data_IF_286506413866
#
_entry.id   IF_286506413866
#
_cell.length_a   1.000
_cell.length_b   1.000
_cell.length_c   1.000
_cell.angle_alpha   90.00
_cell.angle_beta   90.00
_cell.angle_gamma   90.00
#
_symmetry.space_group_name_H-M   'P 1'
#
loop_
_entity.id
_entity.type
_entity.pdbx_description
1 polymer ?
#
# COMPACT_ATOMS: atom_id res chain seq x y z
N UNK A 1 -8.22 -36.75 -18.85
CA UNK A 1 -8.18 -35.20 -19.11
C UNK A 1 -8.58 -34.74 -17.85
N UNK A 2 -7.44 -33.74 -17.24
CA UNK A 2 -7.25 -33.11 -16.14
C UNK A 2 -8.62 -32.08 -16.32
N UNK A 3 -9.76 -31.69 -15.57
CA UNK A 3 -11.20 -30.97 -16.14
C UNK A 3 -10.47 -29.76 -15.16
N UNK A 4 -10.23 -28.46 -16.27
CA UNK A 4 -9.65 -27.29 -15.54
C UNK A 4 -11.18 -26.11 -15.20
N UNK A 5 -10.45 -25.49 -14.08
CA UNK A 5 -12.28 -24.64 -13.36
C UNK A 5 -11.74 -23.86 -14.00
N UNK A 6 -10.55 -23.01 -14.48
CA UNK A 6 -10.80 -21.81 -15.99
C UNK A 6 -9.35 -22.25 -16.33
N UNK A 7 -9.47 -21.13 -17.37
CA UNK A 7 -8.49 -20.54 -18.28
C UNK A 7 -8.15 -19.47 -18.69
N UNK A 8 -6.84 -18.75 -18.77
CA UNK A 8 -6.70 -17.62 -18.35
C UNK A 8 -5.09 -17.44 -19.10
N UNK A 9 -4.87 -16.23 -20.06
CA UNK A 9 -3.12 -16.09 -20.46
C UNK A 9 -2.77 -15.60 -19.52
N UNK A 10 -3.24 -15.06 -18.18
CA UNK A 10 -2.47 -14.01 -17.09
C UNK A 10 -2.90 -14.46 -15.98
N UNK A 11 -2.48 -15.30 -14.87
CA UNK A 11 -2.96 -15.19 -13.25
C UNK A 11 -2.20 -14.56 -12.47
N UNK A 12 -2.60 -13.64 -11.86
CA UNK A 12 -2.48 -13.12 -10.42
C UNK A 12 -2.97 -13.46 -9.64
N UNK A 13 -1.59 -14.00 -8.38
CA UNK A 13 -1.95 -14.29 -7.03
C UNK A 13 -1.97 -13.07 -6.09
N UNK A 14 -2.45 -12.88 -5.05
CA UNK A 14 -2.69 -11.82 -4.09
C UNK A 14 -3.53 -10.81 -4.50
N UNK A 15 -4.84 -10.55 -3.42
CA UNK A 15 -5.66 -9.51 -3.82
C UNK A 15 -5.30 -8.18 -3.30
N UNK A 16 -4.16 -8.39 -2.76
CA UNK A 16 -3.80 -6.83 -2.17
C UNK A 16 -3.28 -5.88 -3.20
N UNK A 17 -3.18 -4.16 -2.60
CA UNK A 17 -2.88 -3.57 -3.54
C UNK A 17 -2.03 -3.80 -4.66
N UNK A 18 -0.60 -4.15 -4.24
CA UNK A 18 -0.28 -4.62 -5.80
C UNK A 18 -0.10 -5.46 -6.38
N UNK A 19 -1.25 -6.78 -6.55
CA UNK A 19 -1.76 -7.54 -7.17
C UNK A 19 -2.94 -6.63 -8.31
N UNK A 20 -3.93 -6.22 -7.36
CA UNK A 20 -5.07 -5.98 -7.94
C UNK A 20 -4.26 -3.75 -8.91
N UNK A 21 -3.28 -3.47 -8.78
CA UNK A 21 -2.89 -2.67 -9.59
C UNK A 21 -2.11 -3.27 -10.90
N UNK A 22 -1.35 -4.59 -10.59
CA UNK A 22 -1.24 -5.97 -11.80
C UNK A 22 -2.44 -5.80 -12.69
N UNK A 23 -3.32 -6.09 -12.03
CA UNK A 23 -4.80 -6.51 -12.89
C UNK A 23 -5.01 -5.62 -13.24
N UNK A 24 -5.24 -4.07 -13.00
CA UNK A 24 -5.73 -3.18 -13.49
C UNK A 24 -4.76 -2.99 -14.88
N UNK A 25 -3.24 -2.64 -14.78
CA UNK A 25 -2.45 -2.57 -16.18
C UNK A 25 -2.77 -3.62 -16.83
N UNK A 26 -2.54 -4.95 -16.35
CA UNK A 26 -3.09 -6.11 -17.57
C UNK A 26 -4.21 -6.21 -18.17
N UNK A 27 -5.52 -5.39 -17.45
CA UNK A 27 -6.55 -5.14 -18.10
C UNK A 27 -6.62 -4.18 -19.32
N UNK A 28 -5.45 -3.15 -19.59
CA UNK A 28 -5.51 -3.02 -21.13
C UNK A 28 -5.52 -3.32 -21.68
N UNK A 29 -5.19 -4.52 -21.95
CA UNK A 29 -4.35 -5.69 -23.16
C UNK A 29 -5.78 -6.56 -23.37
N UNK A 30 -5.37 -6.76 -24.94
CA UNK A 30 -6.36 -8.15 -25.04
C UNK A 30 -5.48 -9.36 -24.24
N UNK A 31 -5.57 -9.31 -22.91
CA UNK A 31 -6.00 -10.59 -21.99
C UNK A 31 -6.35 -10.95 -21.42
N UNK A 32 -7.07 -12.69 -21.36
CA UNK A 32 -7.75 -12.84 -20.01
C UNK A 32 -7.05 -12.90 -19.03
N UNK A 33 -7.52 -12.16 -18.06
CA UNK A 33 -6.87 -12.40 -17.15
C UNK A 33 -7.60 -12.49 -15.49
N UNK A 34 -6.97 -13.07 -14.67
CA UNK A 34 -8.05 -14.36 -13.97
C UNK A 34 -6.91 -13.88 -12.11
N UNK A 35 -7.50 -12.87 -11.23
CA UNK A 35 -6.98 -12.71 -10.30
C UNK A 35 -7.42 -13.94 -9.25
N UNK A 36 -6.41 -14.60 -8.65
CA UNK A 36 -6.81 -15.20 -7.17
C UNK A 36 -6.20 -14.87 -5.73
N UNK A 37 -7.14 -14.66 -4.88
CA UNK A 37 -7.11 -14.25 -3.78
C UNK A 37 -7.67 -15.21 -2.77
N UNK A 38 -6.55 -16.45 -1.66
CA UNK A 38 -6.58 -16.82 -0.77
C UNK A 38 -7.93 -16.40 0.96
N UNK A 39 -7.55 -15.19 0.73
CA UNK A 39 -9.15 -15.02 1.76
C UNK A 39 -10.62 -13.92 0.90
N UNK A 40 -11.74 -14.34 1.61
CA UNK A 40 -12.75 -14.08 1.21
C UNK A 40 -12.87 -12.81 0.48
N UNK A 41 -12.20 -11.43 0.90
CA UNK A 41 -12.02 -10.34 0.12
C UNK A 41 -10.76 -9.90 -0.39
N UNK A 42 -10.48 -9.26 -0.87
CA UNK A 42 -9.68 -8.26 -1.31
C UNK A 42 -8.83 -7.37 0.16
N UNK A 43 -7.73 -6.91 -0.22
CA UNK A 43 -7.13 -6.21 0.46
C UNK A 43 -6.89 -6.71 1.83
N UNK A 44 -7.40 -8.28 2.12
CA UNK A 44 -7.50 -8.84 3.61
C UNK A 44 -5.88 -8.99 4.29
N UNK A 45 -4.54 -8.78 3.39
CA UNK A 45 -3.65 -8.56 3.85
C UNK A 45 -3.07 -7.65 4.78
N UNK A 46 -1.59 -7.53 3.94
CA UNK A 46 -0.85 -6.15 4.38
C UNK A 46 -1.72 -4.17 4.28
N UNK A 47 -2.39 -4.76 2.95
CA UNK A 47 -3.25 -4.15 2.09
C UNK A 47 -3.67 -2.96 3.72
N UNK A 48 -4.74 -3.65 4.16
CA UNK A 48 -5.81 -3.31 5.37
C UNK A 48 -5.25 -2.97 6.87
N UNK A 49 -3.85 -3.09 6.76
CA UNK A 49 -3.13 -3.08 8.38
C UNK A 49 -1.84 -2.38 7.63
N UNK A 50 -1.59 -0.61 7.27
CA UNK A 50 -0.25 -0.33 7.23
C UNK A 50 -0.72 1.64 7.85
N UNK A 51 0.16 2.23 7.42
CA UNK A 51 0.04 3.65 7.32
C UNK A 51 -0.29 4.13 6.50
N UNK A 52 -1.38 4.10 5.36
CA UNK A 52 -1.87 4.60 4.69
C UNK A 52 -1.10 5.66 4.28
N UNK A 53 -0.09 5.88 3.97
CA UNK A 53 0.74 7.07 3.38
C UNK A 53 0.84 7.05 1.72
N UNK A 54 1.12 7.86 0.78
CA UNK A 54 1.60 7.71 -0.17
C UNK A 54 3.06 8.57 0.22
N UNK A 55 4.37 8.02 -0.01
CA UNK A 55 5.29 8.47 0.22
C UNK A 55 5.74 9.51 -0.80
N UNK A 56 6.95 10.62 -0.24
CA UNK A 56 7.06 11.32 -1.53
C UNK A 56 8.58 10.63 -2.41
N UNK A 57 9.35 10.16 -2.09
CA UNK A 57 9.98 9.10 -2.41
C UNK A 57 11.81 9.57 -1.68
N UNK A 58 11.89 10.63 -0.50
CA UNK A 58 13.12 10.83 -0.42
C UNK A 58 14.05 10.50 0.84
N UNK A 59 13.06 8.76 1.20
CA UNK A 59 13.90 7.97 1.99
C UNK A 59 14.39 6.70 1.80
N UNK A 60 14.38 6.37 0.62
CA UNK A 60 15.23 4.88 -0.26
C UNK A 60 16.21 5.68 -0.71
N UNK A 61 17.10 4.28 -0.31
CA UNK A 61 18.47 4.46 -1.44
C UNK A 61 18.21 5.31 -2.84
N UNK A 62 18.98 5.62 -3.12
CA UNK A 62 18.91 6.32 -4.70
C UNK A 62 19.29 5.01 -5.49
N UNK A 63 18.64 4.82 -6.45
CA UNK A 63 18.70 3.79 -7.42
C UNK A 63 18.57 2.59 -7.17
N UNK A 64 17.71 2.46 -5.98
CA UNK A 64 17.00 1.08 -5.21
C UNK A 64 15.55 1.41 -6.12
N UNK A 65 15.08 0.02 -6.27
CA UNK A 65 14.08 0.02 -6.75
C UNK A 65 12.78 0.74 -6.27
N UNK A 66 12.98 0.58 -4.74
CA UNK A 66 12.31 1.50 -3.94
C UNK A 66 11.91 3.22 -4.45
N UNK A 67 13.27 3.31 -4.39
CA UNK A 67 13.31 4.58 -4.64
C UNK A 67 12.42 4.84 -5.94
N UNK A 68 12.83 4.02 -7.21
CA UNK A 68 12.83 4.62 -8.85
C UNK A 68 11.02 4.44 -8.65
N UNK A 69 10.87 3.28 -8.52
CA UNK A 69 9.00 2.79 -8.15
C UNK A 69 8.26 3.76 -7.15
N UNK A 70 8.61 4.49 -6.03
CA UNK A 70 8.20 5.20 -5.18
C UNK A 70 7.63 6.69 -5.40
N UNK A 71 8.91 7.06 -6.56
CA UNK A 71 8.47 8.11 -7.03
C UNK A 71 7.71 8.54 -8.41
N UNK A 72 8.10 7.27 -9.24
CA UNK A 72 6.94 6.99 -10.26
C UNK A 72 5.08 7.04 -9.93
N UNK A 73 5.88 6.48 -8.74
CA UNK A 73 4.02 5.77 -8.18
C UNK A 73 3.33 6.73 -7.80
N UNK A 74 4.17 7.91 -7.01
CA UNK A 74 3.71 9.28 -6.61
C UNK A 74 3.13 9.91 -7.67
N UNK A 75 3.42 10.27 -8.65
CA UNK A 75 2.96 10.79 -9.62
C UNK A 75 2.35 10.32 -10.56
N UNK A 76 1.89 8.62 -10.65
CA UNK A 76 0.53 8.12 -11.64
C UNK A 76 -0.30 8.20 -10.26
N UNK A 77 -0.69 8.30 -9.00
CA UNK A 77 -1.21 8.42 -8.07
C UNK A 77 -2.26 9.61 -8.74
N UNK A 78 -1.82 10.72 -8.81
CA UNK A 78 -2.36 11.96 -9.07
C UNK A 78 -3.57 12.02 -10.07
N UNK A 79 -2.95 11.25 -11.48
CA UNK A 79 -3.98 10.61 -12.25
C UNK A 79 -5.02 9.53 -12.09
N UNK A 80 -4.56 8.44 -11.39
CA UNK A 80 -5.54 7.88 -10.71
C UNK A 80 -5.96 7.89 -9.89
N UNK A 81 -6.61 9.22 -9.25
CA UNK A 81 -7.03 9.62 -8.22
C UNK A 81 -7.84 10.35 -8.94
N UNK A 82 -7.96 10.84 -9.98
CA UNK A 82 -9.20 11.02 -11.08
C UNK A 82 -10.07 9.92 -11.65
N UNK A 83 -9.02 9.33 -12.07
CA UNK A 83 -9.80 8.19 -12.88
C UNK A 83 -10.66 7.38 -12.26
N UNK A 84 -10.04 6.66 -11.37
CA UNK A 84 -10.70 6.05 -10.10
C UNK A 84 -11.45 6.15 -8.60
N UNK A 85 -11.34 7.44 -8.78
CA UNK A 85 -11.92 8.58 -7.47
C UNK A 85 -11.68 7.91 -6.13
N UNK A 86 -10.28 7.77 -5.89
CA UNK A 86 -9.41 7.43 -5.02
C UNK A 86 -9.63 8.32 -3.86
N UNK A 87 -9.61 7.81 -2.26
CA UNK A 87 -9.98 8.86 -1.37
C UNK A 87 -8.35 8.80 -1.00
N UNK A 88 -7.33 10.38 -1.13
CA UNK A 88 -6.82 10.65 -1.26
C UNK A 88 -6.21 11.83 -1.24
N UNK A 89 -6.15 12.22 0.36
CA UNK A 89 -5.41 13.94 0.73
C UNK A 89 -4.11 13.99 0.29
N UNK A 90 -3.74 14.86 -0.19
CA UNK A 90 -2.41 15.47 -0.36
C UNK A 90 -1.94 16.90 0.19
N UNK A 91 -1.35 15.70 2.11
CA UNK A 91 -1.02 17.02 3.09
C UNK A 91 -0.11 17.53 3.33
N UNK A 92 0.60 16.63 2.62
CA UNK A 92 2.24 16.39 2.23
C UNK A 92 2.46 15.64 3.59
N UNK A 93 4.07 16.33 4.37
CA UNK A 93 4.70 15.09 5.19
C UNK A 93 5.78 15.99 5.89
N UNK A 94 6.42 15.93 7.00
CA UNK A 94 7.16 15.79 7.90
C UNK A 94 8.35 15.16 8.24
N UNK A 95 9.70 15.68 8.48
CA UNK A 95 10.34 14.82 9.15
C UNK A 95 10.94 15.92 10.07
N UNK A 96 10.64 15.70 11.31
CA UNK A 96 11.06 16.19 12.67
C UNK A 96 12.51 15.66 13.07
N UNK A 97 13.30 17.21 13.51
CA UNK A 97 14.32 17.03 14.09
C UNK A 97 14.26 17.74 15.51
N UNK A 98 14.09 17.05 16.94
CA UNK A 98 14.54 17.78 17.51
C UNK A 98 15.84 18.21 18.44
N UNK A 99 16.43 17.67 18.10
CA UNK A 99 17.85 18.74 17.95
C UNK A 99 18.85 18.98 16.66
N UNK A 100 19.55 19.77 17.40
CA UNK A 100 20.72 20.49 16.61
C UNK A 100 21.26 19.44 15.32
N UNK A 101 21.83 18.22 16.37
CA UNK A 101 22.36 17.12 15.44
C UNK A 101 21.07 16.06 14.34
N UNK A 102 20.11 16.02 14.64
CA UNK A 102 19.12 15.66 13.93
C UNK A 102 18.93 16.31 12.48
N UNK A 103 19.21 18.19 12.69
CA UNK A 103 19.27 18.76 10.69
C UNK A 103 19.93 18.33 10.10
N UNK A 104 20.98 17.49 10.60
CA UNK A 104 22.56 17.15 9.55
C UNK A 104 21.67 15.78 9.02
N UNK A 105 20.57 14.95 9.82
CA UNK A 105 20.15 13.53 8.98
C UNK A 105 18.92 14.24 7.72
N UNK A 106 18.10 15.61 8.21
CA UNK A 106 17.26 15.89 7.08
C UNK A 106 17.64 16.46 6.20
N UNK A 107 19.28 17.61 6.39
CA UNK A 107 20.48 17.26 4.55
C UNK A 107 20.60 16.06 4.19
N UNK A 108 20.68 15.08 4.59
CA UNK A 108 21.08 13.98 3.95
C UNK A 108 19.93 13.79 2.93
N UNK A 109 18.84 13.32 3.97
CA UNK A 109 17.68 12.97 3.40
C UNK A 109 17.01 14.34 2.25
N UNK A 110 17.54 15.09 2.36
CA UNK A 110 17.01 16.50 1.83
C UNK A 110 17.37 15.96 0.11
N UNK A 111 19.33 15.94 0.20
CA UNK A 111 20.02 15.74 -1.15
C UNK A 111 19.43 14.35 -1.74
N UNK A 112 18.90 13.44 -0.60
CA UNK A 112 18.83 12.32 -1.34
C UNK A 112 17.26 12.25 -2.15
N UNK A 113 16.48 12.67 -1.22
CA UNK A 113 14.88 13.04 -1.95
C UNK A 113 15.29 13.92 -3.65
N UNK A 114 16.05 14.74 -3.37
CA UNK A 114 16.80 15.75 -5.01
C UNK A 114 17.42 14.45 -6.02
N UNK A 115 18.17 13.63 -5.15
CA UNK A 115 18.70 12.63 -6.52
C UNK A 115 17.52 11.28 -6.39
N UNK A 116 16.61 11.60 -5.98
CA UNK A 116 15.63 10.56 -6.51
C UNK A 116 14.87 11.17 -7.19
N UNK A 117 14.67 12.48 -7.38
CA UNK A 117 13.77 13.11 -8.01
C UNK A 117 12.81 13.42 -7.30
N UNK A 118 12.60 13.92 -6.29
CA UNK A 118 11.50 14.62 -5.65
C UNK A 118 11.43 15.81 -5.58
N UNK A 119 10.56 16.47 -5.83
CA UNK A 119 9.71 17.63 -6.15
C UNK A 119 9.75 18.45 -4.83
N UNK A 120 9.93 20.08 -4.88
CA UNK A 120 9.72 20.73 -3.86
C UNK A 120 9.95 20.45 -2.32
N UNK A 121 10.67 19.69 -2.28
CA UNK A 121 11.89 19.26 -0.69
C UNK A 121 12.74 20.23 -0.32
N UNK A 122 12.36 20.86 1.04
CA UNK A 122 13.07 22.01 1.69
C UNK A 122 12.99 21.96 3.14
N UNK A 123 14.12 22.15 4.11
CA UNK A 123 14.22 22.54 5.28
C UNK A 123 13.70 23.51 5.78
N UNK A 124 12.55 23.28 6.66
CA UNK A 124 11.64 24.29 7.36
C UNK A 124 12.13 24.48 8.85
N UNK A 125 12.14 25.71 9.01
CA UNK A 125 12.63 26.23 10.56
C UNK A 125 11.77 25.92 11.25
N UNK A 126 11.83 25.67 12.81
CA UNK A 126 10.58 25.84 13.80
C UNK A 126 9.54 26.85 13.66
N UNK A 127 9.85 28.00 13.14
CA UNK A 127 7.78 28.89 13.00
C UNK A 127 7.59 28.17 11.74
N UNK A 128 7.92 28.09 10.97
CA UNK A 128 7.67 27.26 9.89
C UNK A 128 6.75 26.01 9.81
N UNK A 129 7.32 25.07 11.10
CA UNK A 129 6.75 24.14 11.50
C UNK A 129 5.57 24.27 12.16
N UNK A 130 5.85 25.08 12.76
CA UNK A 130 4.67 25.56 13.99
C UNK A 130 3.48 25.99 13.44
N UNK A 131 3.80 26.59 12.43
CA UNK A 131 2.70 27.38 11.28
C UNK A 131 2.11 26.31 10.84
N UNK A 132 2.58 25.01 10.25
CA UNK A 132 2.14 23.63 9.71
C UNK A 132 1.05 22.93 10.98
N UNK A 133 2.12 22.74 12.59
CA UNK A 133 1.63 21.78 13.02
C UNK A 133 2.33 22.39 14.03
N UNK A 134 0.97 23.00 14.75
CA UNK A 134 1.21 23.43 16.11
C UNK A 134 1.79 22.81 17.08
N UNK A 135 1.12 21.64 17.31
CA UNK A 135 1.46 20.78 18.73
C UNK A 135 3.05 19.90 18.49
N UNK A 136 3.56 20.33 17.32
CA UNK A 136 5.23 19.99 17.44
C UNK A 136 6.29 20.90 18.23
N UNK A 137 5.73 20.92 19.73
CA UNK A 137 6.54 22.24 20.38
C UNK A 137 7.75 22.12 20.75
N UNK A 138 8.29 21.12 20.63
CA UNK A 138 9.76 20.27 21.20
C UNK A 138 10.71 20.38 19.55
N UNK A 139 10.27 20.31 18.62
CA UNK A 139 10.75 20.55 16.98
C UNK A 139 12.03 21.45 17.13
N UNK A 140 12.89 21.52 16.50
CA UNK A 140 13.99 22.90 16.22
C UNK A 140 13.97 22.97 14.58
N UNK A 141 13.37 22.01 13.66
CA UNK A 141 13.37 22.05 11.83
C UNK A 141 12.49 20.78 11.86
N UNK A 142 12.35 20.85 10.45
CA UNK A 142 11.53 19.63 9.97
C UNK A 142 12.17 19.49 8.02
N UNK A 143 12.36 18.31 7.51
CA UNK A 143 12.19 18.04 6.41
C UNK A 143 10.73 18.28 5.66
N UNK A 144 10.46 19.11 4.79
CA UNK A 144 8.97 19.20 4.19
C UNK A 144 9.05 18.61 2.78
N UNK A 145 7.93 17.65 2.68
CA UNK A 145 7.63 16.58 1.33
C UNK A 145 6.13 17.50 1.02
N UNK A 146 6.12 18.27 0.25
CA UNK A 146 4.44 18.32 -0.28
C UNK A 146 3.74 17.41 -1.22
N UNK A 147 4.52 16.73 -2.04
CA UNK A 147 4.21 15.31 -2.59
C UNK A 147 3.82 14.62 -1.84
N UNK A 148 4.07 14.08 -0.67
CA UNK A 148 3.39 13.29 0.40
C UNK A 148 1.54 13.67 0.60
N UNK A 149 1.21 12.33 0.85
CA UNK A 149 -0.50 12.40 1.00
C UNK A 149 -0.67 10.87 2.09
N UNK A 150 -1.95 10.89 2.30
CA UNK A 150 -2.83 10.15 3.33
C UNK A 150 -4.05 9.47 2.28
N UNK A 151 -3.72 7.91 2.39
CA UNK A 151 -5.21 7.59 1.79
C UNK A 151 -6.29 6.67 2.55
N UNK A 152 -6.82 5.47 1.90
CA UNK A 152 -7.48 4.97 2.14
C UNK A 152 -7.16 3.12 1.28
N UNK A 153 -6.28 2.47 1.71
CA UNK A 153 -5.79 1.83 1.16
C UNK A 153 -6.57 0.57 0.54
N UNK A 154 -6.99 -0.02 0.96
CA UNK A 154 -8.21 -1.24 0.99
C UNK A 154 -8.92 -1.00 -0.08
N UNK A 155 -9.77 0.42 0.36
CA UNK A 155 -10.66 0.90 -1.21
C UNK A 155 -10.08 1.39 -2.21
N UNK A 156 -8.05 1.47 -2.27
CA UNK A 156 -7.80 1.79 -3.41
C UNK A 156 -7.78 0.20 -4.09
N UNK A 157 -7.56 -0.60 -3.57
CA UNK A 157 -7.33 -2.17 -3.89
C UNK A 157 -8.66 -2.18 -4.81
N UNK A 158 -9.63 -2.13 -4.27
CA UNK A 158 -10.82 -2.60 -4.59
C UNK A 158 -10.98 -2.20 -6.07
N UNK A 159 -10.85 -1.03 -5.54
CA UNK A 159 -10.82 0.51 -7.01
C UNK A 159 -9.67 -0.05 -8.09
N UNK A 160 -8.68 -0.21 -8.05
CA UNK A 160 -7.88 -1.04 -9.41
C UNK A 160 -8.73 -2.41 -10.16
N UNK A 161 -9.38 -3.01 -8.86
CA UNK A 161 -10.08 -4.51 -8.87
C UNK A 161 -11.46 -3.90 -10.12
N UNK A 162 -11.86 -3.45 -9.29
CA UNK A 162 -13.36 -2.86 -9.87
C UNK A 162 -13.19 -2.39 -11.47
N UNK A 163 -11.86 -1.52 -11.97
CA UNK A 163 -11.35 -1.18 -13.07
C UNK A 163 -10.70 -2.20 -14.49
N UNK A 164 -10.47 -3.10 -13.46
CA UNK A 164 -9.96 -4.48 -14.11
C UNK A 164 -10.98 -5.46 -14.70
N UNK A 165 -12.30 -5.49 -13.75
CA UNK A 165 -13.12 -6.25 -13.92
C UNK A 165 -14.22 -5.24 -15.09
N UNK A 166 -14.48 -3.95 -14.95
CA UNK A 166 -14.86 -3.15 -16.19
C UNK A 166 -14.14 -3.62 -17.50
N UNK A 167 -13.03 -3.85 -17.31
CA UNK A 167 -12.38 -4.47 -18.60
C UNK A 167 -12.21 -5.67 -18.83
N UNK A 168 -12.69 -6.64 -18.08
CA UNK A 168 -12.73 -8.27 -18.63
C UNK A 168 -12.04 -8.65 -17.76
N UNK A 169 -11.35 -8.20 -16.76
CA UNK A 169 -10.49 -9.39 -15.96
C UNK A 169 -11.56 -9.70 -14.96
N UNK A 170 -11.31 -10.92 -14.12
CA UNK A 170 -11.75 -12.04 -13.40
C UNK A 170 -10.74 -11.86 -12.03
N UNK A 171 -12.10 -11.81 -11.33
CA UNK A 171 -11.14 -11.89 -9.39
C UNK A 171 -12.33 -12.92 -9.05
N UNK A 172 -11.04 -13.80 -8.26
CA UNK A 172 -11.60 -15.14 -7.63
C UNK A 172 -11.28 -15.16 -5.98
N UNK A 173 -12.16 -14.96 -5.24
CA UNK A 173 -11.83 -14.58 -3.53
C UNK A 173 -12.19 -16.29 -2.97
N UNK A 174 -11.78 -16.66 -1.62
CA UNK A 174 -11.46 -18.02 -1.09
C UNK A 174 -10.32 -18.78 -2.01
N UNK A 175 -9.70 -18.95 -2.81
CA UNK A 175 -8.63 -19.30 -3.86
C UNK A 175 -7.03 -19.54 -3.58
N UNK A 176 -7.18 -20.06 -2.46
CA UNK A 176 -5.76 -20.25 -2.50
C UNK A 176 -4.95 -21.04 -3.75
N UNK A 177 -3.53 -21.03 -3.99
CA UNK A 177 -2.86 -21.40 -4.97
C UNK A 177 -2.19 -22.31 -3.90
N UNK A 178 -1.85 -23.70 -4.67
CA UNK A 178 -1.14 -25.16 -3.55
C UNK A 178 -0.04 -25.38 -4.66
N UNK A 179 0.09 -25.34 -6.11
CA UNK A 179 0.81 -25.85 -6.23
C UNK A 179 1.08 -24.96 -8.12
N UNK A 180 1.83 -25.51 -9.05
CA UNK A 180 1.85 -25.51 -10.41
C UNK A 180 2.18 -26.65 -10.74
N UNK A 181 1.89 -26.51 -12.28
CA UNK A 181 1.54 -27.99 -13.51
C UNK A 181 2.81 -27.54 -14.22
N UNK A 182 4.32 -28.21 -14.30
CA UNK A 182 5.31 -27.72 -15.58
C UNK A 182 4.92 -28.68 -16.42
N UNK A 183 5.45 -28.11 -17.36
CA UNK A 183 5.98 -29.03 -18.62
C UNK A 183 6.90 -28.29 -19.38
N UNK A 184 8.23 -29.20 -19.90
CA UNK A 184 9.42 -29.25 -20.11
C UNK A 184 10.23 -27.71 -19.22
N UNK A 185 9.96 -27.59 -18.19
CA UNK A 185 10.10 -26.57 -17.10
C UNK A 185 9.66 -25.44 -17.37
N UNK A 186 8.48 -25.01 -18.10
CA UNK A 186 7.16 -23.83 -17.67
C UNK A 186 6.06 -24.29 -17.07
N UNK A 187 5.51 -23.20 -16.52
CA UNK A 187 4.14 -23.47 -16.19
C UNK A 187 3.17 -23.29 -17.16
N UNK A 188 2.54 -24.35 -16.51
CA UNK A 188 1.56 -24.71 -17.76
C UNK A 188 0.12 -24.40 -17.04
N UNK A 189 -0.13 -24.61 -15.36
CA UNK A 189 -1.25 -24.43 -14.96
C UNK A 189 -0.93 -24.11 -13.37
N UNK A 190 -1.73 -23.48 -12.90
CA UNK A 190 -2.16 -23.00 -10.94
C UNK A 190 -3.06 -23.75 -10.88
N UNK A 191 -2.47 -24.83 -9.31
CA UNK A 191 -3.39 -25.42 -8.93
C UNK A 191 -3.90 -24.13 -7.61
N UNK A 192 -5.08 -24.61 -7.62
CA UNK A 192 -5.91 -24.09 -6.16
C UNK A 192 -6.44 -24.52 -6.01
N UNK A 193 -7.25 -24.03 -4.49
CA UNK A 193 -8.17 -24.46 -3.47
C UNK A 193 -9.50 -24.90 -4.51
N UNK A 194 -9.57 -24.16 -5.10
CA UNK A 194 -10.88 -24.37 -6.34
C UNK A 194 -10.83 -25.10 -7.53
N UNK A 195 -9.84 -25.86 -7.96
CA UNK A 195 -9.74 -26.74 -8.88
C UNK A 195 -8.30 -25.99 -10.01
N UNK A 196 -7.71 -26.48 -11.08
CA UNK A 196 -6.93 -26.02 -11.91
C UNK A 196 -7.34 -24.81 -12.45
N UNK A 197 -6.31 -24.09 -12.97
CA UNK A 197 -5.93 -22.66 -13.37
C UNK A 197 -5.16 -22.69 -15.16
N UNK A 198 -5.73 -23.42 -15.85
CA UNK A 198 -4.93 -23.10 -17.21
C UNK A 198 -4.54 -21.71 -17.41
N UNK A 199 -3.03 -21.47 -17.42
CA UNK A 199 -2.34 -20.40 -17.41
C UNK A 199 -0.35 -20.27 -18.04
N UNK A 200 -0.02 -20.06 -18.62
CA UNK A 200 1.11 -19.76 -19.29
C UNK A 200 2.10 -18.92 -18.37
N UNK A 201 1.52 -17.79 -18.21
CA UNK A 201 1.91 -16.89 -17.21
C UNK A 201 1.41 -16.72 -16.21
N UNK A 202 2.01 -16.18 -14.94
CA UNK A 202 1.82 -16.44 -13.38
C UNK A 202 2.93 -15.19 -12.49
N UNK A 203 1.70 -14.40 -12.39
CA UNK A 203 2.66 -13.20 -11.02
C UNK A 203 2.09 -13.32 -9.91
N UNK A 204 3.33 -13.27 -9.21
CA UNK A 204 3.07 -13.80 -8.06
C UNK A 204 3.10 -11.75 -7.32
N UNK A 205 1.91 -11.79 -6.45
CA UNK A 205 1.84 -10.75 -5.81
C UNK A 205 1.51 -11.01 -4.50
N UNK A 206 1.76 -12.05 -3.62
CA UNK A 206 1.35 -13.12 -2.39
C UNK A 206 1.81 -12.19 -1.23
N UNK A 207 2.11 -10.69 -0.75
CA UNK A 207 2.91 -10.12 0.13
C UNK A 207 3.69 -11.40 0.89
N UNK A 208 3.51 -11.39 1.80
CA UNK A 208 4.25 -12.18 3.03
C UNK A 208 4.56 -13.32 2.73
N UNK A 209 3.79 -13.83 1.75
CA UNK A 209 4.26 -15.26 1.20
C UNK A 209 4.46 -15.70 -0.34
N UNK A 210 5.02 -14.54 -0.90
CA UNK A 210 5.54 -14.78 -1.75
C UNK A 210 6.49 -15.71 -2.56
N UNK A 211 7.22 -15.63 -1.22
CA UNK A 211 8.75 -17.01 -1.06
C UNK A 211 8.45 -18.12 -1.22
N UNK A 212 7.06 -18.57 -0.43
CA UNK A 212 6.10 -19.94 -0.39
C UNK A 212 5.56 -19.99 -1.13
N UNK A 213 5.11 -18.87 -2.58
CA UNK A 213 4.48 -19.01 -3.40
C UNK A 213 5.37 -19.64 -4.61
N UNK A 214 6.93 -18.78 -4.90
CA UNK A 214 8.05 -19.06 -5.76
C UNK A 214 8.49 -20.27 -5.60
N UNK A 215 8.60 -20.66 -4.13
CA UNK A 215 8.95 -22.24 -3.81
C UNK A 215 7.96 -23.22 -4.26
N UNK A 216 7.36 -23.20 -4.49
CA UNK A 216 6.21 -24.09 -4.73
C UNK A 216 6.24 -24.23 -6.58
N UNK A 217 6.82 -23.17 -7.17
CA UNK A 217 7.08 -23.62 -8.60
C UNK A 217 8.63 -23.56 -8.51
N UNK A 218 9.61 -23.96 -7.40
CA UNK A 218 10.71 -24.44 -7.98
C UNK A 218 11.54 -22.92 -7.77
N UNK A 219 11.30 -21.92 -7.31
CA UNK A 219 12.15 -20.59 -7.41
C UNK A 219 12.28 -20.28 -5.76
N UNK A 220 13.81 -20.51 -5.40
CA UNK A 220 14.20 -20.09 -4.07
C UNK A 220 15.04 -19.17 -4.51
N UNK A 221 15.18 -18.39 -4.94
CA UNK A 221 16.01 -16.59 -5.50
C UNK A 221 15.74 -15.70 -4.51
N UNK A 222 14.74 -15.64 -3.47
CA UNK A 222 14.52 -14.85 -2.32
C UNK A 222 13.81 -15.26 -1.52
N UNK A 223 13.61 -14.65 -0.12
CA UNK A 223 12.85 -15.23 0.61
C UNK A 223 12.33 -13.89 1.15
N UNK A 224 11.32 -14.04 2.39
CA UNK A 224 10.24 -12.88 2.47
C UNK A 224 10.21 -13.11 4.32
N UNK A 225 10.71 -12.26 4.98
CA UNK A 225 10.70 -11.97 6.62
C UNK A 225 9.69 -11.02 6.65
N UNK A 226 8.39 -11.34 7.73
CA UNK A 226 7.37 -11.03 8.51
C UNK A 226 7.98 -9.82 8.89
N UNK A 227 7.65 -8.79 8.94
CA UNK A 227 8.29 -7.53 10.13
C UNK A 227 6.74 -7.05 10.57
N UNK A 228 6.35 -7.26 11.69
CA UNK A 228 5.15 -6.33 12.62
C UNK A 228 5.48 -5.21 13.01
N UNK A 229 4.27 -4.54 12.53
CA UNK A 229 3.96 -3.05 12.69
C UNK A 229 2.50 -3.08 14.20
N UNK A 230 3.11 -2.49 14.66
CA UNK A 230 1.52 -2.21 15.90
C UNK A 230 1.19 -0.63 15.46
N UNK A 231 0.27 -0.10 15.87
CA UNK A 231 -0.33 0.69 15.54
C UNK A 231 -1.33 1.43 16.79
N UNK A 232 -2.12 2.64 17.36
CA UNK A 232 -3.02 2.88 18.17
C UNK A 232 -4.09 4.17 17.54
N UNK A 233 -4.81 3.97 16.88
CA UNK A 233 -5.71 4.47 16.30
C UNK A 233 -6.55 5.80 17.33
N UNK A 234 -6.55 6.49 17.59
CA UNK A 234 -7.50 7.69 18.52
C UNK A 234 -9.03 8.39 17.41
N UNK A 235 -9.69 8.67 18.58
CA UNK A 235 -11.10 9.40 18.27
C UNK A 235 -10.66 10.41 17.37
N UNK A 236 -11.56 10.65 16.44
CA UNK A 236 -11.77 11.99 15.42
C UNK A 236 -12.13 12.95 15.96
N UNK A 237 -12.80 13.06 17.14
CA UNK A 237 -12.98 14.25 17.59
C UNK A 237 -12.15 15.08 18.82
N UNK A 238 -11.71 13.66 19.44
CA UNK A 238 -10.37 14.10 20.53
C UNK A 238 -8.54 14.35 19.94
N UNK A 239 -8.95 13.90 18.52
CA UNK A 239 -7.60 13.81 18.39
C UNK A 239 -7.44 14.34 16.90
N UNK A 240 -8.56 14.95 16.31
CA UNK A 240 -8.51 15.73 15.08
C UNK A 240 -7.64 16.62 14.69
N UNK A 241 -7.39 17.61 16.13
CA UNK A 241 -6.46 18.81 15.92
C UNK A 241 -5.42 18.49 16.42
N UNK A 242 -4.45 17.50 16.40
CA UNK A 242 -3.06 16.48 16.51
C UNK A 242 -2.06 16.82 15.83
N UNK A 243 -2.33 16.60 14.71
CA UNK A 243 -1.49 16.85 13.14
C UNK A 243 -2.63 16.97 12.27
N UNK A 244 -2.05 17.42 11.37
CA UNK A 244 -3.17 17.91 9.42
C UNK A 244 -2.41 16.82 8.82
N UNK A 245 -1.29 16.34 9.00
CA UNK A 245 -0.62 15.69 7.73
C UNK A 245 0.17 14.36 8.12
N UNK A 246 1.26 13.74 8.21
CA UNK A 246 2.25 13.05 8.18
C UNK A 246 3.53 13.28 8.98
N UNK A 247 3.79 12.86 10.66
CA UNK A 247 4.89 13.68 10.84
C UNK A 247 5.75 12.76 11.27
N UNK A 248 7.20 12.54 10.74
CA UNK A 248 7.77 11.31 10.93
C UNK A 248 8.87 12.25 11.90
N UNK A 249 9.15 11.19 13.27
CA UNK A 249 10.61 11.68 13.57
C UNK A 249 11.96 11.64 13.06
N UNK A 250 13.35 11.82 13.09
CA UNK A 250 13.92 11.32 12.46
C UNK A 250 14.59 10.12 12.80
N UNK A 251 14.92 9.74 11.27
CA UNK A 251 15.33 8.11 10.96
C UNK A 251 16.31 7.78 12.01
N UNK A 252 16.32 6.44 12.83
CA UNK A 252 17.49 5.77 13.16
C UNK A 252 17.84 5.25 12.34
N UNK A 253 19.29 3.91 13.04
CA UNK A 253 19.54 3.01 12.18
C UNK A 253 18.62 1.63 12.54
N UNK A 254 17.82 1.78 13.55
CA UNK A 254 17.10 0.54 13.11
C UNK A 254 15.57 0.89 12.60
N UNK A 255 14.81 1.62 11.96
CA UNK A 255 13.45 2.27 11.79
C UNK A 255 13.29 3.73 11.75
N UNK A 256 12.42 3.93 10.56
CA UNK A 256 12.08 5.53 10.47
C UNK A 256 11.45 6.24 11.60
N UNK A 257 11.25 5.18 12.78
CA UNK A 257 10.83 6.28 13.93
C UNK A 257 9.30 5.80 13.99
N UNK A 258 8.51 6.26 15.25
CA UNK A 258 7.07 5.95 15.23
C UNK A 258 6.49 7.37 14.51
N UNK A 259 5.39 7.53 13.47
CA UNK A 259 4.72 8.10 13.06
C UNK A 259 4.01 8.96 14.01
N UNK A 260 3.22 10.08 13.54
CA UNK A 260 2.14 10.16 13.78
C UNK A 260 1.53 11.01 12.65
N UNK A 261 -0.07 10.64 12.50
CA UNK A 261 -0.48 10.61 10.76
C UNK A 261 -2.18 10.72 10.85
N UNK A 262 -2.58 11.94 10.38
CA UNK A 262 -4.01 11.36 10.58
C UNK A 262 -4.60 10.63 9.16
N UNK A 263 -6.04 10.35 8.75
CA UNK A 263 -6.12 9.67 8.07
C UNK A 263 -7.47 10.57 7.42
N UNK A 264 -7.83 9.61 5.92
CA UNK A 264 -8.69 10.77 5.31
C UNK A 264 -9.96 10.56 6.08
N UNK A 265 -10.74 10.13 6.94
CA UNK A 265 -11.54 10.02 7.87
C UNK A 265 -11.48 10.78 9.16
N UNK A 266 -10.45 11.80 9.42
CA UNK A 266 -9.79 12.54 10.24
C UNK A 266 -9.92 11.87 11.42
N UNK A 267 -9.39 11.02 11.48
CA UNK A 267 -8.82 9.87 12.71
C UNK A 267 -7.46 10.55 12.70
N UNK A 268 -6.43 10.44 14.16
CA UNK A 268 -5.71 9.99 13.95
C UNK A 268 -5.14 8.91 14.69
N UNK A 269 -3.80 8.22 14.17
CA UNK A 269 -2.98 7.17 14.71
C UNK A 269 -1.92 7.60 15.03
N UNK A 270 -1.04 6.61 15.60
CA UNK A 270 0.32 6.69 16.04
C UNK A 270 1.24 5.07 15.76
N UNK A 271 2.27 5.22 15.34
CA UNK A 271 3.31 4.26 15.00
C UNK A 271 3.52 4.29 13.73
N UNK A 272 4.22 2.76 13.05
CA UNK A 272 4.24 1.63 13.73
C UNK A 272 5.33 1.44 14.21
N UNK A 273 5.55 0.61 15.21
CA UNK A 273 7.11 0.25 15.68
C UNK A 273 7.42 -1.26 14.45
N UNK A 274 8.62 -1.49 14.42
CA UNK A 274 9.29 -2.43 14.21
C UNK A 274 9.38 -3.81 14.96
N UNK A 275 8.94 -5.04 14.47
CA UNK A 275 9.04 -6.28 15.62
C UNK A 275 9.65 -7.48 14.65
N UNK A 276 10.84 -7.78 13.97
CA UNK A 276 10.89 -9.15 12.94
C UNK A 276 10.29 -10.25 13.48
N UNK A 277 9.55 -10.85 12.80
CA UNK A 277 8.64 -12.61 13.32
C UNK A 277 9.11 -13.70 12.57
N UNK A 278 8.82 -14.56 12.67
CA UNK A 278 8.75 -15.65 11.86
C UNK A 278 7.74 -15.75 11.35
N UNK A 279 6.55 -16.18 12.32
CA UNK A 279 5.14 -16.66 12.31
C UNK A 279 4.63 -15.35 10.77
N UNK A 280 4.20 -15.71 9.64
CA UNK A 280 3.38 -14.75 8.73
C UNK A 280 1.80 -14.44 9.31
N UNK A 281 1.29 -15.01 10.18
CA UNK A 281 -0.13 -14.47 10.85
C UNK A 281 0.12 -13.97 11.98
N UNK A 282 0.85 -13.89 12.39
CA UNK A 282 1.19 -13.10 14.15
C UNK A 282 0.50 -11.62 14.06
N UNK A 283 -0.24 -11.09 13.93
CA UNK A 283 -0.95 -9.57 13.92
C UNK A 283 -1.46 -9.56 15.43
N UNK A 284 -1.26 -9.91 16.26
CA UNK A 284 -1.86 -9.45 17.31
C UNK A 284 -0.79 -8.58 18.27
N UNK A 285 -1.48 -7.70 18.98
CA UNK A 285 -1.00 -6.69 19.56
C UNK A 285 -0.45 -6.61 20.79
N UNK A 286 0.72 -5.96 21.27
CA UNK A 286 1.74 -6.86 22.73
C UNK A 286 1.73 -5.24 23.35
N UNK A 287 1.18 -5.42 24.82
CA UNK A 287 1.60 -4.26 25.61
C UNK A 287 3.19 -3.82 25.51
N UNK A 288 4.54 -4.46 25.55
CA UNK A 288 5.87 -3.76 24.79
C UNK A 288 5.35 -2.93 24.14
N UNK A 289 5.04 -3.25 22.36
CA UNK A 289 4.97 -2.74 21.90
C UNK A 289 4.13 -1.23 21.80
N UNK A 290 2.92 -1.79 22.58
CA UNK A 290 1.97 -0.20 22.97
C UNK A 290 3.42 0.88 23.57
N UNK A 291 3.22 0.14 24.69
CA UNK A 291 4.67 1.36 25.16
C UNK A 291 5.51 1.87 24.60
N UNK A 292 6.31 0.73 23.92
CA UNK A 292 7.07 1.52 23.05
C UNK A 292 6.65 2.73 22.06
N UNK A 293 5.57 2.58 21.09
CA UNK A 293 4.73 3.57 20.33
C UNK A 293 4.38 4.61 21.28
N UNK A 294 3.61 4.62 22.41
CA UNK A 294 3.77 5.53 23.08
C UNK A 294 4.19 6.67 23.80
N UNK A 295 5.80 6.30 24.01
CA UNK A 295 7.32 6.93 24.96
C UNK A 295 7.32 7.34 23.50
N UNK A 296 7.64 6.65 22.19
CA UNK A 296 8.18 7.30 21.65
C UNK A 296 7.21 8.56 20.63
N UNK A 297 6.30 7.95 20.12
CA UNK A 297 5.21 9.48 19.70
C UNK A 297 5.16 10.69 20.97
N UNK A 298 5.44 10.54 22.35
CA UNK A 298 5.96 11.00 23.27
C UNK A 298 6.68 12.56 23.00
N UNK A 299 7.76 11.97 22.61
CA UNK A 299 8.93 12.90 21.83
C UNK A 299 8.50 14.36 21.11
N UNK A 300 7.81 13.87 20.39
CA UNK A 300 7.26 14.80 18.76
C UNK A 300 6.12 15.23 19.72
N UNK A 301 4.90 14.79 20.65
CA UNK A 301 3.76 15.39 21.40
C UNK A 301 3.55 15.38 22.23
N UNK A 302 4.20 16.07 23.40
CA UNK A 302 4.21 15.18 24.70
C UNK A 302 2.88 15.01 25.36
N UNK A 303 1.91 15.66 24.80
CA UNK A 303 0.00 15.53 25.70
C UNK A 303 -0.90 14.82 24.55
N UNK A 304 -0.15 13.18 24.10
CA UNK A 304 -1.17 12.35 23.50
C UNK A 304 -2.43 12.19 24.30
N UNK A 305 -3.75 12.22 23.40
CA UNK A 305 -5.03 12.11 24.32
C UNK A 305 -5.46 10.76 24.39
N UNK A 306 -4.16 9.64 25.16
CA UNK A 306 -4.50 8.07 25.33
C UNK A 306 -5.69 7.79 25.73
N UNK A 307 -6.37 8.45 26.66
CA UNK A 307 -7.96 8.34 26.61
C UNK A 307 -8.95 8.52 25.67
N UNK A 308 -8.46 8.82 24.61
CA UNK A 308 -9.04 8.71 22.65
C UNK A 308 -8.76 7.50 22.18
N UNK A 309 -8.33 6.64 23.05
CA UNK A 309 -7.48 5.46 21.60
C UNK A 309 -8.98 4.89 21.98
N UNK A 310 -9.29 4.53 20.83
CA UNK A 310 -10.44 3.66 20.29
C UNK A 310 -10.43 1.90 19.78
N UNK A 311 -8.82 1.59 19.30
CA UNK A 311 -8.75 0.54 19.07
C UNK A 311 -6.97 0.55 18.60
N UNK A 312 -6.68 -0.77 18.46
CA UNK A 312 -5.41 -1.22 18.27
C UNK A 312 -5.10 -2.00 17.08
N UNK A 313 -4.38 -2.02 16.28
CA UNK A 313 -4.11 -3.12 15.25
C UNK A 313 -2.57 -3.09 14.53
N UNK A 314 -2.66 -4.41 13.88
CA UNK A 314 -1.02 -4.69 13.38
C UNK A 314 -1.57 -5.19 12.31
N UNK A 315 0.00 -5.22 11.47
CA UNK A 315 0.07 -5.26 10.29
C UNK A 315 1.65 -6.15 9.64
N UNK A 316 1.49 -6.64 8.80
CA UNK A 316 3.26 -7.74 8.39
C UNK A 316 3.45 -6.91 7.40
N UNK A 317 4.68 -6.69 7.35
CA UNK A 317 5.32 -5.95 6.54
C UNK A 317 6.18 -7.20 5.53
N UNK A 318 6.08 -7.73 4.66
CA UNK A 318 6.96 -8.42 3.03
C UNK A 318 8.39 -8.22 3.34
N UNK A 319 9.51 -8.27 3.96
CA UNK A 319 10.77 -7.89 4.00
C UNK A 319 11.68 -8.98 3.12
N UNK A 320 11.50 -8.32 2.57
CA UNK A 320 13.14 -9.13 1.47
C UNK A 320 14.31 -9.23 2.04
N UNK A 321 14.91 -10.36 1.55
CA UNK A 321 16.40 -10.43 2.46
C UNK A 321 17.60 -9.83 1.78
N UNK A 322 17.10 -9.66 0.25
CA UNK A 322 17.84 -8.56 -0.12
C UNK A 322 17.46 -6.99 0.20
N UNK A 323 16.55 -6.60 1.31
CA UNK A 323 16.22 -5.19 1.56
C UNK A 323 15.85 -4.46 0.26
N UNK A 324 15.66 -4.91 -0.90
CA UNK A 324 14.82 -3.63 -2.05
C UNK A 324 13.88 -5.05 -1.91
N UNK A 325 12.81 -4.18 -3.25
CA UNK A 325 11.70 -5.06 -4.07
C UNK A 325 12.77 -6.18 -4.85
N UNK A 326 11.64 -7.35 -4.88
CA UNK A 326 11.79 -8.23 -6.14
C UNK A 326 10.64 -8.27 -7.34
N UNK A 327 11.25 -7.53 -8.20
CA UNK A 327 10.34 -7.53 -9.37
C UNK A 327 11.04 -7.78 -10.57
N UNK A 328 10.15 -8.62 -11.17
CA UNK A 328 10.32 -8.93 -12.88
C UNK A 328 10.12 -10.80 -12.84
N UNK A 329 10.56 -11.25 -14.20
CA UNK A 329 10.89 -12.50 -14.08
C UNK A 329 12.05 -13.34 -13.20
N UNK A 330 10.72 -14.18 -12.49
CA UNK A 330 11.73 -15.77 -12.26
C UNK A 330 12.74 -16.41 -12.96
N UNK A 331 13.29 -16.98 -12.04
CA UNK A 331 13.91 -18.17 -13.19
C UNK A 331 13.55 -19.59 -13.50
N UNK A 332 11.97 -19.59 -13.05
CA UNK A 332 11.02 -20.45 -13.35
C UNK A 332 10.15 -19.69 -14.60
N UNK A 333 10.64 -20.34 -15.60
CA UNK A 333 9.46 -20.15 -16.84
C UNK A 333 8.02 -20.19 -17.08
N UNK A 334 7.86 -18.62 -17.02
CA UNK A 334 6.08 -18.06 -16.61
C UNK A 334 5.80 -17.87 -15.44
N UNK A 335 6.86 -17.52 -14.92
CA UNK A 335 6.58 -16.67 -13.25
C UNK A 335 7.22 -15.35 -13.14
N UNK A 336 6.44 -14.62 -12.73
CA UNK A 336 6.94 -13.48 -12.43
C UNK A 336 6.84 -12.85 -11.07
N UNK A 337 7.80 -12.03 -10.94
CA UNK A 337 7.48 -11.98 -8.92
C UNK A 337 7.72 -10.32 -8.85
N UNK A 338 6.20 -9.69 -7.96
CA UNK A 338 6.30 -8.55 -7.49
C UNK A 338 6.41 -8.96 -5.74
N UNK A 339 7.54 -8.98 -5.32
CA UNK A 339 7.44 -9.18 -4.16
C UNK A 339 8.51 -8.26 -2.69
N UNK A 340 8.38 -8.52 -1.67
CA UNK A 340 9.48 -7.77 -0.78
C UNK A 340 8.50 -6.49 -0.84
N UNK A 341 7.73 -6.26 -0.71
CA UNK A 341 6.40 -5.13 -1.00
C UNK A 341 6.60 -4.77 0.39
N UNK A 342 7.29 -4.01 1.19
CA UNK A 342 7.32 -3.55 2.01
C UNK A 342 7.20 -2.19 1.89
N UNK A 343 7.35 -0.72 2.87
CA UNK A 343 7.55 0.79 2.75
C UNK A 343 8.58 1.02 1.86
N UNK A 344 8.07 1.33 0.81
CA UNK A 344 7.19 2.49 -0.08
C UNK A 344 6.09 1.72 -0.61
N UNK A 345 5.90 0.33 -0.90
CA UNK A 345 5.04 -0.55 -1.53
C UNK A 345 3.60 0.02 -2.06
N UNK A 346 2.86 0.64 -0.63
CA UNK A 346 1.49 1.43 -1.52
C UNK A 346 1.37 2.04 -2.09
N UNK A 347 3.16 3.33 -2.04
CA UNK A 347 3.21 4.37 -2.86
C UNK A 347 3.44 3.74 -4.69
N UNK A 348 4.70 2.67 -5.00
CA UNK A 348 4.66 2.15 -5.56
C UNK A 348 4.17 1.25 -6.47
N UNK A 349 3.42 0.74 -5.84
CA UNK A 349 2.38 -0.77 -6.24
C UNK A 349 2.10 0.03 -7.89
N UNK A 350 1.32 1.11 -8.47
CA UNK A 350 1.30 1.60 -9.95
C UNK A 350 2.55 1.41 -10.84
N UNK A 351 3.70 1.83 -10.30
CA UNK A 351 4.93 1.64 -10.99
C UNK A 351 5.77 0.17 -10.78
N UNK A 352 4.79 -0.39 -9.77
CA UNK A 352 5.44 -2.15 -10.15
C UNK A 352 4.25 -2.74 -10.59
N UNK A 353 3.26 -1.97 -11.43
CA UNK A 353 2.60 -2.80 -12.18
C UNK A 353 2.62 -2.55 -13.56
N UNK A 354 3.51 -1.61 -14.10
CA UNK A 354 4.18 -0.96 -15.23
C UNK A 354 5.02 -1.78 -15.12
N UNK A 355 5.93 -2.06 -14.71
CA UNK A 355 6.82 -2.97 -15.00
C UNK A 355 7.16 -4.40 -15.09
N UNK A 356 6.14 -4.84 -14.61
CA UNK A 356 5.60 -6.22 -14.20
C UNK A 356 4.72 -6.63 -15.96
N UNK A 357 3.97 -5.86 -16.26
CA UNK A 357 2.93 -5.54 -17.28
C UNK A 357 4.40 -5.88 -18.36
N UNK A 358 5.19 -4.91 -18.85
CA UNK A 358 6.14 -4.58 -19.35
C UNK A 358 7.05 -6.27 -19.47
N UNK A 359 7.62 -6.67 -19.03
CA UNK A 359 8.21 -8.10 -18.74
C UNK A 359 7.07 -9.59 -18.87
N UNK A 360 5.69 -9.09 -19.13
CA UNK A 360 4.95 -10.03 -18.87
C UNK A 360 4.64 -9.77 -20.11
N UNK A 361 4.40 -8.67 -21.00
CA UNK A 361 4.43 -8.76 -22.43
C UNK A 361 5.51 -9.08 -23.51
N UNK A 362 6.49 -8.87 -22.37
CA UNK A 362 8.01 -9.22 -23.56
C UNK A 362 7.87 -10.73 -23.64
N UNK A 363 7.36 -11.69 -22.63
CA UNK A 363 7.01 -13.12 -22.50
C UNK A 363 6.00 -13.34 -23.48
N UNK A 364 4.78 -12.69 -23.23
CA UNK A 364 3.54 -13.15 -23.41
C UNK A 364 2.59 -12.01 -24.28
N UNK A 365 2.93 -11.47 -25.85
CA UNK A 365 2.97 -10.12 -26.49
C UNK A 365 1.09 -10.18 -26.70
N UNK A 366 0.49 -8.76 -26.22
CA UNK A 366 -0.81 -8.87 -26.31
C UNK A 366 -0.84 -7.09 -27.05
N UNK A 367 -2.08 -7.01 -27.56
CA UNK A 367 -1.88 -5.80 -28.18
C UNK A 367 -3.34 -5.09 -26.85
N UNK A 368 -2.89 -3.37 -27.62
CA UNK A 368 -3.45 -2.92 -26.11
C UNK A 368 -4.93 -2.34 -26.31
N UNK A 369 -6.05 -2.53 -25.88
CA UNK A 369 -7.58 -2.57 -26.35
C UNK A 369 -8.13 -1.28 -26.85
N UNK A 370 -8.48 -1.22 -27.65
CA UNK A 370 -9.17 -0.29 -28.30
C UNK A 370 -10.40 0.93 -27.37
N UNK A 371 -10.92 -0.30 -26.64
CA UNK A 371 -11.93 0.28 -26.08
C UNK A 371 -11.59 0.35 -24.33
N UNK A 372 -10.60 0.58 -23.85
CA UNK A 372 -9.92 -0.05 -22.42
C UNK A 372 -10.67 1.37 -21.62
N UNK A 373 -11.51 1.11 -20.62
CA UNK A 373 -12.61 2.42 -19.95
C UNK A 373 -11.36 2.69 -18.49
N UNK A 374 -10.76 3.67 -18.47
CA UNK A 374 -9.97 4.13 -17.35
C UNK A 374 -10.66 4.39 -16.32
N UNK A 375 -11.79 5.43 -16.35
CA UNK A 375 -12.44 5.98 -15.71
C UNK A 375 -13.54 4.92 -15.11
N UNK A 376 -13.52 4.76 -13.39
CA UNK A 376 -15.04 3.94 -12.91
C UNK A 376 -16.09 5.14 -12.55
N UNK A 377 -17.43 4.72 -12.43
CA UNK A 377 -18.41 5.28 -12.54
C UNK A 377 -17.87 5.89 -10.73
N UNK A 378 -18.35 7.46 -10.64
CA UNK A 378 -17.80 8.33 -9.48
C UNK A 378 -18.84 7.99 -8.59
N UNK A 379 -19.24 7.34 -7.00
CA UNK A 379 -19.99 7.31 -6.68
C UNK A 379 -19.46 8.72 -5.38
N UNK A 380 -20.38 9.14 -4.91
CA UNK A 380 -20.21 10.31 -4.17
C UNK A 380 -19.59 9.71 -3.01
N UNK A 381 -18.88 10.64 -2.07
CA UNK A 381 -18.01 9.68 -1.11
C UNK A 381 -19.48 10.63 0.10
N UNK A 382 -20.08 9.92 0.36
CA UNK A 382 -21.43 9.60 1.04
C UNK A 382 -21.20 11.16 2.50
N UNK A 383 -20.06 10.72 2.84
CA UNK A 383 -19.88 11.47 4.48
C UNK A 383 -19.40 12.59 3.69
N UNK A 384 -18.60 12.99 2.95
CA UNK A 384 -18.29 14.34 2.46
C UNK A 384 -18.94 15.49 1.71
N UNK A 385 -20.56 14.73 1.43
CA UNK A 385 -21.50 15.88 1.17
C UNK A 385 -21.96 16.62 2.20
N UNK A 386 -22.61 17.65 2.11
CA UNK A 386 -23.54 18.93 2.99
C UNK A 386 -24.60 17.87 3.17
N UNK A 387 -25.34 17.68 4.62
CA UNK A 387 -26.47 17.37 4.78
C UNK A 387 -27.58 17.30 3.42
N UNK A 388 -27.68 18.97 3.01
CA UNK A 388 -28.46 19.05 1.78
C UNK A 388 -28.25 18.06 0.53
N UNK A 389 -26.70 17.64 0.18
CA UNK A 389 -26.79 16.70 -0.80
C UNK A 389 -26.75 15.64 -0.40
N UNK A 390 -26.85 15.11 0.98
CA UNK A 390 -27.25 13.74 1.59
C UNK A 390 -28.47 13.39 1.24
N UNK A 391 -29.52 14.69 1.70
CA UNK A 391 -30.88 14.26 1.85
C UNK A 391 -31.61 13.82 0.06
N UNK A 392 -30.65 14.88 -0.75
CA UNK A 392 -31.20 14.82 -2.60
C UNK A 392 -30.24 13.47 -2.86
N UNK A 393 -29.40 12.79 -2.43
CA UNK A 393 -28.67 11.80 -2.63
C UNK A 393 -29.74 10.38 -1.98
N UNK A 394 -30.20 10.72 -0.96
CA UNK A 394 -31.24 9.73 -0.55
C UNK A 394 -32.56 9.51 -1.03
N UNK A 395 -33.59 10.75 -1.56
CA UNK A 395 -34.21 10.76 -2.30
C UNK A 395 -33.93 9.98 -3.43
N UNK A 396 -33.15 9.98 -4.27
CA UNK A 396 -33.15 9.65 -5.24
C UNK A 396 -32.49 8.24 -5.72
N UNK A 397 -32.23 7.94 -4.28
CA UNK A 397 -31.49 6.22 -3.81
C UNK A 397 -31.69 5.78 -2.52
N UNK A 398 -32.81 5.48 -1.89
CA UNK A 398 -32.76 5.06 -0.52
C UNK A 398 -31.63 4.46 0.11
N UNK A 399 -31.06 3.63 -0.29
CA UNK A 399 -29.82 2.81 0.08
C UNK A 399 -28.80 3.78 0.98
N UNK A 400 -28.75 4.75 0.22
CA UNK A 400 -27.73 5.49 0.07
C UNK A 400 -27.88 6.28 2.27
N UNK A 401 -29.33 6.32 2.71
CA UNK A 401 -29.69 6.41 3.61
C UNK A 401 -29.79 5.26 5.10
N UNK A 402 -29.63 4.10 4.53
CA UNK A 402 -29.40 2.63 5.00
C UNK A 402 -27.91 2.53 6.10
N UNK A 403 -28.27 3.15 7.01
CA UNK A 403 -27.10 2.82 8.06
C UNK A 403 -26.47 1.57 8.11
N UNK A 404 -25.66 1.07 7.74
CA UNK A 404 -24.51 -0.35 7.32
C UNK A 404 -24.25 -0.63 8.98
N UNK A 405 -23.07 0.43 9.60
CA UNK A 405 -22.69 0.32 10.38
C UNK A 405 -23.01 1.59 11.56
N UNK A 406 -22.79 1.42 13.32
CA UNK A 406 -23.15 2.55 13.01
C UNK A 406 -21.56 3.01 13.79
N UNK A 407 -20.69 2.34 14.02
CA UNK A 407 -19.38 2.62 14.44
C UNK A 407 -18.52 3.91 13.99
N UNK A 408 -19.46 4.71 12.65
CA UNK A 408 -19.20 6.46 12.23
C UNK A 408 -20.30 7.12 12.12
N UNK A 409 -20.97 7.73 13.33
CA UNK A 409 -21.96 8.48 13.64
C UNK A 409 -21.37 9.81 13.04
#
# INVERSE_FOLDING_TARGET
MMEFFKTADVVVIGGGIVGTAILRELSKYDLKCVLVEKEPDLAAGTTKANSAILHAGFDAPTGSLKAVTNVRGNKLYHELQKELGLDIEWTGSLVAATSEEEMQTLQELLERGQKNGVEGLRILNREEVLAKEKNLTTVVGALWAPSAGVCWPFAMAVAFAQCAVQNGAEVVTDCRVTGFIKEAGRITAVETSKGLIKAACVINAGGVYADGIARLAGDESFTIHPRRGEYILFDKTAAASLVKGVVFPTPNKKSKGILICTTTHGNTFIGPNAQDMENKEDTAVTLTGMDEIMNSARKLIPNLPMGASITEFAGLRAVSGSGDFVIGASPVAGLFNAAGMQSPGLTAAPAVAEMIVEAVLAYCPAAVKADFKAVLPQNPLFHRLSHEEQAKLIEKNRLYGRVICRCET
#
